data_IF_222680503791
#
_entry.id   IF_222680503791
#
_cell.length_a   1.000
_cell.length_b   1.000
_cell.length_c   1.000
_cell.angle_alpha   90.00
_cell.angle_beta   90.00
_cell.angle_gamma   90.00
#
_symmetry.space_group_name_H-M   'P 1'
#
loop_
_entity.id
_entity.type
_entity.pdbx_description
1 polymer ?
#
# COMPACT_ATOMS: atom_id res chain seq x y z
N UNK A 1 3.83 14.29 -5.47
CA UNK A 1 3.25 14.22 -6.15
C UNK A 1 3.40 14.63 -7.78
N UNK A 2 3.99 15.84 -7.95
CA UNK A 2 5.00 16.20 -8.89
C UNK A 2 5.21 14.85 -10.07
N UNK A 3 6.09 14.29 -9.38
CA UNK A 3 6.83 12.85 -9.74
C UNK A 3 5.96 11.87 -10.41
N UNK A 4 4.84 11.32 -9.65
CA UNK A 4 3.71 10.47 -10.23
C UNK A 4 2.99 11.40 -11.28
N UNK A 5 2.77 12.62 -11.32
CA UNK A 5 1.90 13.18 -12.98
C UNK A 5 2.89 13.21 -13.85
N UNK A 6 4.17 13.33 -13.44
CA UNK A 6 5.30 13.65 -14.74
C UNK A 6 5.93 12.72 -15.06
N UNK A 7 6.15 11.21 -14.09
CA UNK A 7 6.07 10.17 -14.67
C UNK A 7 5.49 8.72 -14.93
N UNK A 8 4.95 8.15 -13.44
CA UNK A 8 4.19 7.61 -13.53
C UNK A 8 2.86 7.71 -14.52
N UNK A 9 1.75 8.38 -14.25
CA UNK A 9 0.70 8.92 -15.50
C UNK A 9 1.12 8.39 -16.91
N UNK A 10 1.81 9.35 -17.33
CA UNK A 10 1.87 9.30 -18.44
C UNK A 10 2.71 7.80 -19.42
N UNK A 11 3.26 7.15 -18.12
CA UNK A 11 3.49 5.68 -18.77
C UNK A 11 1.91 4.42 -18.71
N UNK A 12 1.27 5.06 -18.44
CA UNK A 12 0.16 3.87 -17.77
C UNK A 12 -0.90 4.03 -19.04
N UNK A 13 -1.32 2.90 -19.64
CA UNK A 13 -2.35 2.96 -20.51
C UNK A 13 -3.61 3.56 -19.95
N UNK A 14 -4.54 4.12 -21.02
CA UNK A 14 -5.34 5.24 -20.26
C UNK A 14 -5.96 4.89 -19.29
N UNK A 15 -6.97 3.64 -19.28
CA UNK A 15 -7.22 3.31 -18.01
C UNK A 15 -6.71 3.22 -16.75
N UNK A 16 -5.60 2.82 -16.69
CA UNK A 16 -5.15 2.67 -15.42
C UNK A 16 -4.64 4.53 -15.06
N UNK A 17 -4.25 5.06 -16.22
CA UNK A 17 -4.00 6.76 -15.87
C UNK A 17 -5.38 7.16 -15.28
N UNK A 18 -6.43 6.60 -15.81
CA UNK A 18 -7.27 7.36 -14.94
C UNK A 18 -7.28 7.38 -13.31
N UNK A 19 -7.71 5.83 -13.13
CA UNK A 19 -7.65 5.62 -12.21
C UNK A 19 -6.57 5.71 -10.94
N UNK A 20 -4.95 6.01 -11.60
CA UNK A 20 -3.96 6.71 -11.00
C UNK A 20 -4.17 8.08 -10.29
N UNK A 21 -4.92 9.13 -11.83
CA UNK A 21 -5.38 10.06 -11.28
C UNK A 21 -6.27 10.27 -10.30
N UNK A 22 -7.37 10.24 -9.87
CA UNK A 22 -7.98 9.57 -9.46
C UNK A 22 -7.77 9.09 -7.83
N UNK A 23 -6.64 8.20 -8.12
CA UNK A 23 -6.27 7.97 -6.65
C UNK A 23 -5.34 9.10 -6.12
N UNK A 24 -4.62 9.64 -7.05
CA UNK A 24 -3.89 10.93 -6.30
C UNK A 24 -4.40 12.12 -6.40
N UNK A 25 -5.31 12.19 -6.57
CA UNK A 25 -6.59 13.53 -5.71
C UNK A 25 -7.17 12.74 -4.67
N UNK A 26 -7.37 11.75 -4.80
CA UNK A 26 -7.86 11.11 -3.36
C UNK A 26 -7.19 11.77 -2.21
N UNK A 27 -5.68 11.09 -2.27
CA UNK A 27 -4.66 11.16 -1.79
C UNK A 27 -4.54 12.60 -1.50
N UNK A 28 -4.87 13.39 -2.37
CA UNK A 28 -4.30 15.32 -1.84
C UNK A 28 -5.29 16.20 -1.14
N UNK A 29 -6.48 15.53 -0.89
CA UNK A 29 -7.69 15.51 -0.28
C UNK A 29 -7.56 14.93 0.88
N UNK A 30 -6.94 13.54 1.38
CA UNK A 30 -6.58 13.19 2.74
C UNK A 30 -6.36 14.34 3.79
N UNK A 31 -7.04 14.43 4.39
CA UNK A 31 -6.42 15.22 5.88
C UNK A 31 -5.09 14.80 6.53
N UNK A 32 -5.16 15.04 7.77
CA UNK A 32 -3.97 14.49 8.59
C UNK A 32 -4.84 13.10 9.30
N UNK A 33 -4.17 11.82 9.40
CA UNK A 33 -4.69 10.48 9.92
C UNK A 33 -5.30 10.70 11.44
N UNK A 34 -6.44 10.45 11.20
CA UNK A 34 -7.51 10.60 12.43
C UNK A 34 -6.91 9.83 13.47
N UNK A 35 -6.19 8.74 14.12
CA UNK A 35 -5.62 8.29 14.54
C UNK A 35 -4.27 8.56 15.38
N UNK A 36 -3.96 9.86 14.92
CA UNK A 36 -2.46 10.53 15.01
C UNK A 36 -1.13 9.78 14.27
N UNK A 37 -0.08 9.56 14.72
CA UNK A 37 1.02 8.93 14.38
C UNK A 37 0.94 7.72 16.08
N UNK A 38 1.98 6.81 15.62
CA UNK A 38 1.95 5.64 16.33
C UNK A 38 2.88 5.26 16.37
N UNK A 39 3.71 4.18 16.66
CA UNK A 39 4.99 3.30 16.70
C UNK A 39 4.77 2.68 16.04
N UNK A 40 4.85 1.80 14.55
CA UNK A 40 4.68 1.15 13.83
C UNK A 40 6.12 0.42 13.00
N UNK A 41 5.91 -0.85 12.57
CA UNK A 41 6.82 -1.45 11.98
C UNK A 41 7.23 -1.06 10.62
N UNK A 42 5.80 -0.42 9.38
CA UNK A 42 5.77 0.53 8.41
C UNK A 42 7.03 -0.47 7.15
N UNK A 43 7.04 -1.78 7.28
CA UNK A 43 7.86 -2.73 6.30
C UNK A 43 7.14 -4.09 6.49
N UNK A 44 5.96 -3.83 6.27
CA UNK A 44 5.22 -5.44 6.81
C UNK A 44 5.25 -5.99 5.03
N UNK A 45 5.96 -6.29 4.93
CA UNK A 45 6.11 -6.99 3.53
C UNK A 45 6.33 -7.81 3.47
N UNK A 46 5.81 -9.50 2.42
CA UNK A 46 6.44 -10.82 2.91
C UNK A 46 7.74 -11.30 2.59
N UNK A 47 8.54 -10.20 2.76
CA UNK A 47 10.01 -10.74 2.95
C UNK A 47 10.45 -10.52 4.27
N UNK A 48 9.49 -9.61 5.11
CA UNK A 48 10.09 -9.12 6.95
C UNK A 48 9.06 -10.18 7.63
N UNK A 49 8.95 -11.34 6.95
CA UNK A 49 6.98 -12.08 7.88
C UNK A 49 7.61 -13.23 7.65
N UNK A 50 7.99 -14.00 8.83
CA UNK A 50 8.62 -15.70 8.84
C UNK A 50 7.79 -16.45 8.82
N UNK A 51 6.59 -16.77 7.93
CA UNK A 51 5.46 -17.58 7.39
C UNK A 51 5.74 -19.02 7.61
N UNK A 52 5.15 -19.71 8.70
CA UNK A 52 4.87 -21.55 9.05
C UNK A 52 4.32 -22.15 8.04
N UNK A 53 4.76 -22.69 6.30
CA UNK A 53 3.32 -22.88 5.38
C UNK A 53 2.76 -24.26 6.16
N UNK A 54 3.70 -25.07 7.14
CA UNK A 54 3.25 -26.36 7.54
C UNK A 54 1.84 -26.30 8.21
N UNK A 55 1.95 -24.89 9.41
CA UNK A 55 1.37 -24.66 10.55
C UNK A 55 -0.22 -23.50 9.81
N UNK A 56 0.87 -22.52 8.98
CA UNK A 56 -0.33 -21.62 8.29
C UNK A 56 -0.24 -20.73 9.65
N UNK A 57 0.60 -20.27 9.78
CA UNK A 57 1.25 -19.47 10.98
C UNK A 57 2.21 -18.12 10.57
N UNK A 58 2.12 -17.33 10.86
CA UNK A 58 3.30 -16.25 11.36
C UNK A 58 4.08 -16.32 12.39
N UNK A 59 4.91 -16.84 12.28
CA UNK A 59 5.87 -17.28 13.65
C UNK A 59 6.96 -15.99 14.12
N UNK A 60 7.32 -14.94 12.95
CA UNK A 60 7.46 -14.04 13.57
C UNK A 60 8.20 -12.54 12.53
N UNK A 61 8.50 -11.37 12.84
CA UNK A 61 8.11 -10.33 11.97
C UNK A 61 10.05 -9.96 12.26
N UNK A 62 10.74 -9.79 11.59
CA UNK A 62 12.30 -9.17 11.43
C UNK A 62 12.45 -7.65 10.69
N UNK A 63 13.65 -7.34 10.69
CA UNK A 63 13.81 -6.17 10.11
C UNK A 63 13.13 -4.48 10.28
N UNK A 64 13.30 -4.32 11.68
CA UNK A 64 12.31 -3.65 12.22
C UNK A 64 13.39 -1.83 11.91
N UNK A 65 14.25 -1.53 10.72
CA UNK A 65 15.35 -0.84 10.27
C UNK A 65 14.58 0.55 10.31
N UNK A 66 13.16 0.40 9.53
CA UNK A 66 12.09 1.21 9.00
C UNK A 66 11.14 1.20 10.00
N UNK A 67 11.23 0.51 11.23
CA UNK A 67 10.23 1.06 12.22
C UNK A 67 10.02 2.74 12.46
N UNK A 68 9.29 2.86 13.29
CA UNK A 68 9.29 4.01 13.40
C UNK A 68 8.02 4.98 14.67
N UNK A 69 7.76 6.13 13.99
CA UNK A 69 6.93 6.96 14.90
C UNK A 69 5.99 7.69 13.67
N UNK A 70 4.68 7.38 13.11
CA UNK A 70 4.11 7.55 11.72
C UNK A 70 2.70 7.24 11.64
N UNK A 71 2.06 7.89 10.72
CA UNK A 71 0.36 7.97 10.45
C UNK A 71 0.07 6.34 10.30
N UNK A 72 -0.83 6.08 11.34
CA UNK A 72 -1.28 4.67 11.57
C UNK A 72 -1.76 3.88 10.46
N UNK A 73 -2.22 4.50 9.24
CA UNK A 73 -3.08 3.93 8.14
C UNK A 73 -1.62 3.32 7.37
N UNK A 74 -0.53 4.13 7.59
CA UNK A 74 0.81 3.73 6.98
C UNK A 74 1.35 2.21 6.89
N UNK A 75 1.33 1.87 8.43
CA UNK A 75 1.04 0.21 8.98
C UNK A 75 0.79 -0.83 8.17
N UNK A 76 -0.54 -0.27 7.34
CA UNK A 76 -1.52 -1.30 6.20
C UNK A 76 -1.31 -1.42 4.58
N UNK A 77 -0.24 -0.27 4.46
CA UNK A 77 0.32 -0.34 2.83
C UNK A 77 0.96 -1.52 2.46
N UNK A 78 2.09 -2.31 3.51
CA UNK A 78 2.81 -3.39 2.52
C UNK A 78 2.01 -4.60 3.03
N UNK A 79 1.09 -4.85 3.59
CA UNK A 79 0.08 -6.14 4.22
C UNK A 79 -0.62 -5.78 2.63
N UNK A 80 -1.16 -4.72 2.12
CA UNK A 80 -2.02 -4.71 1.36
C UNK A 80 -1.42 -4.41 -0.29
N UNK A 81 -0.47 -4.85 -0.13
CA UNK A 81 0.83 -5.19 -1.25
C UNK A 81 0.89 -7.04 -1.85
N UNK A 82 0.43 -7.54 -0.72
CA UNK A 82 0.34 -9.12 -0.51
C UNK A 82 -1.11 -9.30 -1.03
N UNK A 83 -1.62 -9.23 0.13
CA UNK A 83 -3.06 -9.50 -0.22
C UNK A 83 -4.24 -8.31 0.60
N UNK A 84 -5.38 -7.91 -0.63
CA UNK A 84 -6.35 -7.31 0.14
C UNK A 84 -7.32 -7.98 1.37
N UNK A 85 -7.37 -8.99 1.31
CA UNK A 85 -7.69 -9.81 2.26
C UNK A 85 -6.89 -10.19 3.62
N UNK A 86 -5.17 -10.10 3.48
CA UNK A 86 -5.33 -10.66 4.60
C UNK A 86 -5.28 -9.25 4.91
N UNK A 87 -5.06 -7.99 4.44
CA UNK A 87 -4.65 -6.60 5.21
C UNK A 87 -6.35 -6.56 6.11
N UNK A 88 -7.73 -6.60 5.52
CA UNK A 88 -8.86 -6.78 5.85
C UNK A 88 -8.83 -7.65 7.28
N UNK A 89 -8.05 -8.78 7.29
CA UNK A 89 -8.16 -9.80 8.19
C UNK A 89 -7.37 -8.73 9.82
N UNK A 90 -6.12 -8.47 8.96
CA UNK A 90 -5.34 -7.72 9.93
C UNK A 90 -6.01 -6.99 10.58
N UNK A 91 -6.66 -5.78 9.52
CA UNK A 91 -7.10 -4.52 9.85
C UNK A 91 -8.89 -4.87 11.19
N UNK A 92 -9.79 -5.60 10.73
CA UNK A 92 -10.40 -6.66 11.55
C UNK A 92 -9.86 -6.59 13.07
N UNK A 93 -8.57 -7.46 13.28
CA UNK A 93 -8.36 -7.90 14.22
C UNK A 93 -7.54 -6.92 14.72
N UNK A 94 -6.88 -5.46 14.32
CA UNK A 94 -6.55 -4.60 15.30
C UNK A 94 -7.70 -3.63 15.85
N UNK A 95 -8.61 -3.61 15.20
CA UNK A 95 -10.11 -2.49 15.40
C UNK A 95 -10.37 -3.28 16.54
N UNK A 96 -10.59 -4.75 17.00
CA UNK A 96 -10.83 -5.67 17.72
C UNK A 96 -10.29 -5.38 19.36
N UNK A 97 -8.70 -5.34 18.67
CA UNK A 97 -7.66 -5.46 19.90
C UNK A 97 -7.58 -4.01 20.66
N UNK A 98 -7.85 -2.93 19.52
CA UNK A 98 -7.60 -1.09 20.16
C UNK A 98 -8.79 -0.06 20.25
N UNK A 99 -9.98 -1.10 19.79
CA UNK A 99 -10.95 -0.42 19.74
C UNK A 99 -11.00 0.63 18.67
N UNK A 100 -10.00 1.02 18.34
CA UNK A 100 -10.19 2.10 16.71
C UNK A 100 -10.81 1.80 15.84
N UNK A 101 -11.43 2.39 14.90
CA UNK A 101 -12.01 2.47 13.99
C UNK A 101 -11.30 2.56 12.80
N UNK A 102 -10.48 1.87 11.83
CA UNK A 102 -9.79 2.05 10.81
C UNK A 102 -10.54 2.67 9.17
N UNK A 103 -9.78 3.73 8.54
CA UNK A 103 -10.85 4.17 7.52
C UNK A 103 -10.19 3.29 6.11
N UNK A 104 -10.68 2.09 6.25
CA UNK A 104 -9.71 1.27 4.59
C UNK A 104 -9.86 2.18 3.39
N UNK A 105 -10.34 3.15 3.22
CA UNK A 105 -10.14 3.85 1.71
C UNK A 105 -9.23 4.55 1.63
N UNK A 106 -8.68 5.51 3.21
CA UNK A 106 -7.42 6.27 2.98
C UNK A 106 -5.89 4.81 3.15
N UNK A 107 -6.19 3.28 3.61
CA UNK A 107 -5.54 2.25 2.81
C UNK A 107 -5.31 2.35 2.08
N UNK A 108 -6.28 1.83 1.16
CA UNK A 108 -6.28 1.38 -0.33
C UNK A 108 -5.64 2.80 -1.04
N UNK A 109 -6.16 4.62 -0.95
CA UNK A 109 -5.43 5.40 -1.21
C UNK A 109 -3.91 5.31 -1.11
N UNK A 110 -3.84 5.43 0.18
CA UNK A 110 -2.03 5.16 0.60
C UNK A 110 -1.61 4.23 -0.39
N UNK A 111 -1.90 3.10 0.04
CA UNK A 111 -1.45 1.93 -0.90
C UNK A 111 -1.02 2.29 -2.73
N UNK A 112 -2.34 3.20 -3.12
CA UNK A 112 -2.34 3.00 -4.72
C UNK A 112 -1.35 4.46 -5.14
N UNK A 113 -0.96 5.19 -3.86
CA UNK A 113 0.17 6.64 -3.94
C UNK A 113 1.69 5.43 -3.92
N UNK A 114 1.89 4.63 -2.97
CA UNK A 114 3.05 3.84 -2.94
C UNK A 114 3.59 3.67 -4.16
N UNK A 115 2.62 2.38 -4.93
CA UNK A 115 2.68 1.75 -6.01
C UNK A 115 3.04 2.32 -7.20
N UNK A 116 2.24 3.97 -7.43
CA UNK A 116 2.93 4.91 -7.87
C UNK A 116 4.11 5.65 -7.89
N UNK A 117 4.38 5.83 -6.89
CA UNK A 117 5.63 6.24 -6.00
C UNK A 117 6.75 5.48 -6.64
N UNK A 118 6.59 3.81 -6.08
CA UNK A 118 7.78 3.07 -6.98
C UNK A 118 7.70 3.13 -8.61
N UNK A 119 6.53 3.17 -9.15
CA UNK A 119 6.96 3.30 -11.01
C UNK A 119 7.35 4.39 -11.20
N UNK A 120 6.80 5.48 -10.43
CA UNK A 120 7.91 6.72 -10.77
C UNK A 120 9.17 7.18 -10.83
N UNK A 121 9.63 6.48 -9.78
CA UNK A 121 11.04 6.42 -9.36
C UNK A 121 11.78 5.43 -10.17
N UNK A 122 11.10 4.46 -11.10
CA UNK A 122 11.70 3.00 -11.79
C UNK A 122 11.47 2.78 -13.12
N UNK A 123 10.68 3.90 -13.96
CA UNK A 123 10.02 4.00 -15.06
C UNK A 123 10.85 4.23 -15.93
N UNK A 124 11.54 4.92 -15.95
CA UNK A 124 13.18 5.15 -16.96
C UNK A 124 13.91 4.07 -16.67
N UNK A 125 13.84 2.98 -15.81
CA UNK A 125 14.76 1.92 -15.59
C UNK A 125 14.38 0.64 -16.56
N UNK A 126 14.91 0.42 -17.96
CA UNK A 126 14.28 -0.45 -18.74
C UNK A 126 14.80 -2.03 -17.75
N UNK A 127 14.84 -2.01 -16.82
CA UNK A 127 15.04 -3.59 -16.28
C UNK A 127 13.81 -3.70 -14.90
N UNK A 128 13.57 -2.29 -14.70
CA UNK A 128 12.82 -2.45 -13.90
C UNK A 128 11.00 -2.04 -14.19
N UNK A 129 11.30 -1.27 -14.94
CA UNK A 129 9.81 -0.58 -15.76
C UNK A 129 9.10 -1.51 -16.04
N UNK A 130 9.32 -2.68 -16.54
CA UNK A 130 7.92 -4.08 -16.49
C UNK A 130 7.72 -4.46 -15.55
N UNK A 131 7.83 -4.54 -14.01
CA UNK A 131 7.95 -5.02 -13.16
C UNK A 131 6.80 -4.24 -12.36
N UNK A 132 7.46 -2.99 -12.40
CA UNK A 132 6.56 -1.47 -11.58
C UNK A 132 5.47 -1.54 -12.00
N UNK A 133 4.96 -1.52 -13.45
CA UNK A 133 4.23 -1.37 -14.43
C UNK A 133 3.13 -2.85 -13.85
N UNK A 134 3.46 -3.62 -14.30
CA UNK A 134 2.89 -5.14 -13.50
C UNK A 134 2.20 -4.95 -11.97
N UNK A 135 3.03 -4.31 -11.35
CA UNK A 135 2.73 -3.89 -9.64
C UNK A 135 1.86 -3.16 -9.51
N UNK A 136 1.19 -2.06 -10.35
CA UNK A 136 0.43 -1.35 -10.74
C UNK A 136 -0.82 -1.92 -11.33
N UNK A 137 -0.49 -3.08 -12.62
CA UNK A 137 -1.71 -3.43 -13.02
C UNK A 137 -2.57 -4.28 -11.96
N UNK A 138 -1.52 -5.02 -10.78
CA UNK A 138 -1.83 -6.25 -10.19
C UNK A 138 -3.08 -4.93 -9.30
N UNK A 139 -2.15 -4.04 -8.46
CA UNK A 139 -3.04 -3.21 -7.89
C UNK A 139 -4.12 -2.81 -8.38
N UNK A 140 -4.34 -2.16 -9.76
CA UNK A 140 -5.79 -1.93 -10.19
C UNK A 140 -6.71 -3.27 -10.55
N UNK A 141 -6.35 -4.15 -10.69
CA UNK A 141 -7.00 -5.58 -10.36
C UNK A 141 -7.71 -5.61 -9.46
N UNK A 142 -7.20 -4.99 -7.90
CA UNK A 142 -7.46 -5.32 -6.52
C UNK A 142 -8.77 -4.55 -6.34
N UNK A 143 -8.60 -3.52 -7.00
CA UNK A 143 -9.35 -2.21 -6.79
C UNK A 143 -10.80 -2.47 -7.72
N UNK A 144 -10.77 -3.31 -8.75
CA UNK A 144 -11.77 -3.12 -9.83
C UNK A 144 -12.59 -4.80 -8.99
N UNK A 145 -12.41 -5.27 -8.11
CA UNK A 145 -12.93 -6.56 -7.49
C UNK A 145 -13.52 -6.11 -6.14
N UNK A 146 -13.15 -5.08 -5.79
CA UNK A 146 -13.54 -4.36 -4.50
C UNK A 146 -14.66 -3.36 -4.89
N UNK A 147 -14.88 -2.80 -6.01
CA UNK A 147 -16.25 -1.50 -6.43
C UNK A 147 -17.27 -2.49 -6.85
#
# INVERSE_FOLDING_TARGET
>A
METIRGKALPALPADLATLAAETVEAFERLGPDPHGSTYGFFDGHGWNMAFDHGERRLNGIYDFADSGIGPLHREFIYSNFISPDLTARIVETYEELTGRALDRRRIAVLTGVHRLSELAELVDDPEHAPTMLRSVETWAATVARAT
#
